data_IF_455786879571
#
_entry.id   IF_455786879571
#
_cell.length_a   1.000
_cell.length_b   1.000
_cell.length_c   1.000
_cell.angle_alpha   90.00
_cell.angle_beta   90.00
_cell.angle_gamma   90.00
#
_symmetry.space_group_name_H-M   'P 1'
#
loop_
_entity.id
_entity.type
_entity.pdbx_description
1 polymer ?
#
# COMPACT_ATOMS: atom_id res chain seq x y z
N UNK A 1 -8.09 0.03 -0.75
CA UNK A 1 -7.49 -0.21 -2.32
C UNK A 1 -6.15 0.23 -2.06
N UNK A 2 -4.81 -0.33 -2.15
CA UNK A 2 -3.63 -0.04 -1.95
C UNK A 2 -3.10 0.64 -3.55
N UNK A 3 -2.31 1.49 -3.50
CA UNK A 3 -1.98 1.65 -4.97
C UNK A 3 -0.06 1.99 -4.67
N UNK A 4 0.89 1.35 -5.27
CA UNK A 4 2.17 1.41 -5.34
C UNK A 4 2.48 2.20 -6.36
N UNK A 5 3.65 2.77 -5.76
CA UNK A 5 4.64 3.59 -6.75
C UNK A 5 5.92 3.50 -6.22
N UNK A 6 6.38 2.94 -7.25
CA UNK A 6 8.08 2.51 -7.91
C UNK A 6 8.97 3.31 -7.53
N UNK A 7 9.86 3.64 -6.69
CA UNK A 7 10.81 4.64 -6.58
C UNK A 7 12.20 4.05 -7.67
N UNK A 8 13.35 5.05 -7.65
CA UNK A 8 14.22 4.81 -8.17
C UNK A 8 15.58 4.43 -7.41
N UNK A 9 15.52 3.95 -6.78
CA UNK A 9 16.54 3.07 -5.48
C UNK A 9 16.92 2.11 -5.93
N UNK A 10 18.39 1.35 -5.70
CA UNK A 10 18.99 0.38 -6.04
C UNK A 10 18.66 -1.16 -5.02
N UNK A 11 18.79 -0.83 -3.73
CA UNK A 11 19.39 -1.78 -3.15
C UNK A 11 18.02 -1.78 -2.27
N UNK A 12 17.74 -0.58 -1.20
CA UNK A 12 16.27 -0.88 -0.69
C UNK A 12 15.66 0.08 -1.60
N UNK A 13 14.05 -0.26 -1.67
CA UNK A 13 13.02 0.46 -2.50
C UNK A 13 12.30 1.05 -1.84
N UNK A 14 12.20 2.20 -2.29
CA UNK A 14 10.80 2.79 -1.19
C UNK A 14 9.73 3.09 -1.90
N UNK A 15 8.36 2.72 -1.06
CA UNK A 15 6.59 2.58 -1.86
C UNK A 15 5.91 3.62 -1.23
N UNK A 16 4.93 3.78 -1.93
CA UNK A 16 3.63 4.35 -1.46
C UNK A 16 2.46 3.31 -1.51
N UNK A 17 2.01 3.44 -0.33
CA UNK A 17 0.92 2.30 -0.44
C UNK A 17 -0.10 3.32 0.43
N UNK A 18 -1.34 3.14 -0.48
CA UNK A 18 -2.69 4.41 -0.24
C UNK A 18 -3.64 2.92 0.30
N UNK A 19 -4.09 3.87 1.50
CA UNK A 19 -5.62 3.13 2.29
C UNK A 19 -6.64 4.17 2.20
N UNK A 20 -7.65 3.36 2.30
CA UNK A 20 -9.19 4.61 2.33
C UNK A 20 -9.09 4.09 4.03
N UNK A 21 -9.38 5.07 4.49
CA UNK A 21 -9.58 5.74 6.25
C UNK A 21 -10.29 5.01 7.09
N UNK A 22 -11.53 5.02 6.11
CA UNK A 22 -12.82 3.91 6.43
C UNK A 22 -12.82 2.52 6.80
N UNK A 23 -12.20 2.33 5.51
CA UNK A 23 -11.25 0.82 5.58
C UNK A 23 -9.97 0.18 5.92
N UNK A 24 -8.93 0.71 6.58
CA UNK A 24 -8.01 0.08 7.39
C UNK A 24 -7.18 1.74 7.18
N UNK A 25 -7.59 2.50 8.57
CA UNK A 25 -6.58 3.63 8.86
C UNK A 25 -4.84 3.05 9.44
N UNK A 26 -4.25 3.94 9.88
CA UNK A 26 -2.85 3.89 10.68
C UNK A 26 -3.22 3.38 12.21
N UNK A 27 -4.05 4.18 12.61
CA UNK A 27 -4.70 3.34 14.28
C UNK A 27 -5.10 1.94 14.07
N UNK A 28 -5.98 1.18 12.89
CA UNK A 28 -6.53 0.07 12.91
C UNK A 28 -4.32 -0.67 12.81
N UNK A 29 -3.86 -0.03 12.21
CA UNK A 29 -2.45 -1.20 11.80
C UNK A 29 -1.53 -0.95 13.16
N UNK A 30 -1.47 -0.13 13.58
CA UNK A 30 -0.74 0.40 14.61
C UNK A 30 -1.73 -0.35 16.17
N UNK A 31 -2.90 -0.56 16.11
CA UNK A 31 -3.24 -1.56 17.13
C UNK A 31 -3.35 -3.32 16.42
N UNK A 32 -3.30 -3.58 15.46
CA UNK A 32 -2.92 -4.89 14.64
C UNK A 32 -2.20 -5.51 15.82
N UNK A 33 -2.19 -6.89 15.75
CA UNK A 33 -0.94 -7.64 16.69
C UNK A 33 0.36 -7.90 15.54
N UNK A 34 1.07 -7.30 16.57
CA UNK A 34 3.05 -6.87 16.17
C UNK A 34 2.40 -5.66 15.56
N UNK A 35 1.71 -5.36 15.02
CA UNK A 35 1.55 -3.90 14.63
C UNK A 35 1.61 -3.94 12.89
N UNK A 36 1.32 -5.53 12.34
CA UNK A 36 1.67 -6.15 11.07
C UNK A 36 0.30 -6.51 10.56
N UNK A 37 0.21 -6.41 9.50
CA UNK A 37 -1.02 -6.92 8.27
C UNK A 37 -0.55 -7.07 7.49
N UNK A 38 -1.56 -8.13 6.39
CA UNK A 38 -1.20 -8.33 5.38
C UNK A 38 -2.24 -7.13 4.27
N UNK A 39 -1.57 -6.80 3.18
CA UNK A 39 -1.79 -5.47 2.23
C UNK A 39 -2.37 -6.57 1.49
N UNK A 40 -4.02 -7.16 1.77
CA UNK A 40 -4.59 -7.56 0.50
C UNK A 40 -5.33 -6.51 -0.09
N UNK A 41 -6.56 -7.28 -1.15
CA UNK A 41 -7.53 -6.66 -1.82
C UNK A 41 -6.80 -5.12 -2.73
N UNK A 42 -5.42 -5.41 -3.19
CA UNK A 42 -4.82 -4.91 -4.16
C UNK A 42 -5.70 -5.77 -6.01
N UNK A 43 -5.97 -4.53 -6.66
CA UNK A 43 -7.24 -5.26 -7.85
C UNK A 43 -6.56 -4.53 -8.80
N UNK A 44 -5.10 -3.77 -8.97
CA UNK A 44 -4.34 -3.27 -10.16
C UNK A 44 -3.34 -4.29 -10.65
N UNK A 45 -3.90 -4.59 -11.86
CA UNK A 45 -2.13 -5.18 -12.21
C UNK A 45 -0.80 -4.87 -11.53
N UNK A 46 -0.38 -3.69 -12.14
CA UNK A 46 0.49 -2.84 -12.27
C UNK A 46 1.02 -2.98 -10.77
N UNK A 47 0.10 -2.59 -9.64
CA UNK A 47 0.61 -2.56 -8.84
C UNK A 47 0.74 -3.97 -7.98
N UNK A 48 0.25 -5.20 -8.38
CA UNK A 48 -0.21 -6.64 -8.47
C UNK A 48 2.03 -7.13 -8.55
N UNK A 49 1.96 -6.62 -9.54
CA UNK A 49 3.44 -6.92 -10.37
C UNK A 49 4.66 -6.39 -9.14
N UNK A 50 3.88 -5.10 -8.86
CA UNK A 50 5.47 -4.53 -8.17
C UNK A 50 5.49 -5.46 -6.91
N UNK A 51 4.16 -5.80 -6.04
CA UNK A 51 4.01 -6.43 -4.98
C UNK A 51 4.57 -8.41 -5.33
N UNK A 52 4.23 -8.32 -5.88
CA UNK A 52 4.12 -9.87 -6.34
C UNK A 52 6.40 -9.80 -6.78
N UNK A 53 7.09 -9.13 -7.49
CA UNK A 53 8.02 -9.52 -8.41
C UNK A 53 9.10 -8.11 -7.46
N UNK A 54 8.88 -7.24 -7.30
CA UNK A 54 9.72 -5.92 -6.95
C UNK A 54 10.03 -5.87 -5.43
N UNK A 55 8.90 -5.86 -5.02
CA UNK A 55 8.90 -5.55 -3.22
C UNK A 55 9.56 -6.48 -2.50
N UNK A 56 10.67 -5.78 -1.43
CA UNK A 56 11.17 -6.84 -1.17
C UNK A 56 11.18 -7.10 0.44
N UNK A 57 11.40 -8.51 1.19
CA UNK A 57 11.43 -7.79 2.70
C UNK A 57 12.77 -6.23 2.90
N UNK A 58 12.26 -5.56 3.59
CA UNK A 58 13.16 -4.41 4.10
C UNK A 58 13.09 -3.00 3.35
N UNK A 59 12.28 -3.33 2.58
CA UNK A 59 11.81 -2.14 1.90
C UNK A 59 11.09 -1.11 2.49
N UNK A 60 11.09 0.18 2.42
CA UNK A 60 10.32 0.89 3.40
C UNK A 60 9.41 1.09 2.50
N UNK A 61 7.84 1.69 2.85
CA UNK A 61 6.61 2.80 2.58
C UNK A 61 5.94 3.93 2.79
N UNK A 62 5.49 4.54 2.48
CA UNK A 62 4.66 5.51 3.21
C UNK A 62 3.53 4.56 2.94
N UNK A 63 2.76 4.96 4.40
CA UNK A 63 1.22 4.81 4.35
C UNK A 63 0.39 6.01 4.30
N UNK A 64 -0.39 5.53 3.39
CA UNK A 64 -1.26 6.83 2.69
C UNK A 64 -2.37 7.13 2.93
N UNK A 65 -3.13 7.92 3.72
CA UNK A 65 -4.39 7.96 3.94
C UNK A 65 -5.61 8.73 2.54
N UNK A 66 -6.22 7.86 1.56
CA UNK A 66 -7.03 8.68 0.88
C UNK A 66 -8.34 8.85 1.78
N UNK A 67 -9.06 9.58 1.24
CA UNK A 67 -10.32 10.35 1.26
C UNK A 67 -10.53 11.56 2.06
N UNK A 68 -11.12 12.31 2.48
CA UNK A 68 -10.88 13.29 3.45
C UNK A 68 -9.98 14.13 3.95
N UNK A 69 -9.13 15.04 3.01
CA UNK A 69 -7.58 15.70 4.18
C UNK A 69 -6.40 14.54 3.94
N UNK A 70 -6.28 13.91 2.34
CA UNK A 70 -5.50 13.17 2.44
C UNK A 70 -4.13 12.84 2.88
N UNK A 71 -2.97 12.15 3.01
CA UNK A 71 -1.83 12.43 3.50
C UNK A 71 -0.66 11.41 3.64
N UNK A 72 0.15 11.32 3.63
CA UNK A 72 0.93 10.21 4.13
C UNK A 72 0.70 10.32 5.85
N UNK A 73 0.81 9.67 6.73
CA UNK A 73 0.59 9.47 8.11
C UNK A 73 1.48 8.71 8.76
N UNK A 74 2.19 7.80 8.04
CA UNK A 74 3.19 6.90 8.90
C UNK A 74 4.09 6.25 8.02
N UNK A 75 5.33 6.02 8.33
CA UNK A 75 6.45 4.72 7.34
C UNK A 75 6.32 3.27 7.88
N UNK A 76 6.30 2.64 7.07
CA UNK A 76 5.68 0.90 7.37
C UNK A 76 6.85 0.37 6.68
N UNK A 77 7.35 -1.73 7.05
CA UNK A 77 8.49 -2.06 6.64
C UNK A 77 8.23 -3.08 6.02
N UNK A 78 8.19 -3.79 4.71
CA UNK A 78 7.97 -4.70 4.30
C UNK A 78 9.03 -6.03 5.08
N UNK A 79 7.60 -6.87 5.66
CA UNK A 79 8.43 -7.79 6.41
C UNK A 79 7.91 -9.60 5.92
N UNK A 80 7.31 -9.14 4.86
CA UNK A 80 7.27 -10.76 3.98
C UNK A 80 6.87 -10.21 2.47
N UNK A 81 7.58 -10.97 1.72
CA UNK A 81 7.17 -10.74 0.33
C UNK A 81 6.38 -11.28 -0.35
N UNK A 82 5.76 -10.84 -1.57
CA UNK A 82 4.92 -11.25 -2.08
C UNK A 82 4.22 -13.11 -2.23
N UNK A 83 3.16 -12.96 -2.20
CA UNK A 83 2.55 -14.05 -1.73
C UNK A 83 0.96 -14.12 -2.41
N UNK A 84 0.43 -15.27 -2.29
CA UNK A 84 -1.04 -15.08 -3.20
C UNK A 84 -1.89 -14.61 -1.90
N UNK A 85 -3.10 -13.48 -2.46
CA UNK A 85 -4.33 -12.99 -2.25
C UNK A 85 -5.18 -13.75 -1.38
N UNK A 86 -5.37 -14.93 -0.46
CA UNK A 86 -6.31 -15.64 -0.48
C UNK A 86 -8.21 -15.12 -0.74
N UNK A 87 -7.92 -13.92 -0.84
CA UNK A 87 -9.26 -13.11 -0.70
C UNK A 87 -9.87 -13.05 -1.67
N UNK A 88 -9.07 -12.80 -3.27
CA UNK A 88 -10.01 -13.06 -4.41
C UNK A 88 -10.00 -14.51 -4.54
N UNK A 89 -10.31 -15.75 -3.79
CA UNK A 89 -10.84 -16.85 -4.39
C UNK A 89 -11.78 -17.65 -3.09
N UNK A 90 -11.98 -16.32 -2.46
CA UNK A 90 -13.26 -16.36 -1.00
C UNK A 90 -14.53 -15.60 -1.25
N UNK A 91 -15.53 -16.18 -1.94
CA UNK A 91 -16.87 -15.80 -2.26
C UNK A 91 -17.86 -14.86 -1.07
N UNK A 92 -17.15 -15.33 -0.05
CA UNK A 92 -17.54 -14.25 0.99
C UNK A 92 -16.81 -12.82 0.97
N UNK A 93 -15.54 -12.78 0.58
CA UNK A 93 -15.08 -11.84 0.84
C UNK A 93 -15.17 -10.66 -0.68
N UNK A 94 -14.94 -9.70 0.53
CA UNK A 94 -15.29 -8.03 -0.22
C UNK A 94 -14.67 -7.63 -1.64
N UNK A 95 -13.26 -8.68 -1.30
CA UNK A 95 -12.81 -8.46 -2.25
C UNK A 95 -12.93 -9.60 -3.21
N UNK A 96 -13.49 -10.49 -3.24
CA UNK A 96 -13.65 -11.88 -4.21
C UNK A 96 -13.31 -10.83 -5.47
N UNK A 97 -12.97 -12.15 -6.59
CA UNK A 97 -12.36 -11.70 -7.80
C UNK A 97 -12.90 -13.45 -8.46
N UNK A 98 -13.90 -13.32 -8.94
CA UNK A 98 -14.82 -14.64 -9.62
C UNK A 98 -13.85 -15.03 -10.82
N UNK A 99 -13.01 -14.11 -11.60
CA UNK A 99 -11.47 -14.25 -12.04
C UNK A 99 -10.61 -15.46 -11.99
N UNK A 100 -10.58 -15.55 -10.42
CA UNK A 100 -9.88 -16.26 -10.07
C UNK A 100 -9.67 -17.62 -9.97
N UNK A 101 -9.42 -18.75 -10.06
CA UNK A 101 -9.83 -19.87 -9.84
C UNK A 101 -9.14 -21.06 -9.29
N UNK A 102 -9.80 -21.95 -8.57
CA UNK A 102 -8.79 -22.91 -7.77
C UNK A 102 -8.72 -22.32 -6.73
N UNK A 103 -7.59 -22.91 -6.01
CA UNK A 103 -7.01 -22.59 -4.84
C UNK A 103 -5.87 -21.17 -5.10
N UNK A 104 -5.46 -21.16 -5.80
CA UNK A 104 -4.22 -20.22 -6.77
C UNK A 104 -4.79 -18.58 -7.11
N UNK A 105 -4.81 -17.66 -6.65
CA UNK A 105 -5.37 -16.04 -6.82
C UNK A 105 -4.08 -15.45 -7.61
N UNK A 106 -4.67 -15.28 -8.56
CA UNK A 106 -3.98 -14.13 -9.55
C UNK A 106 -3.71 -12.73 -8.61
N UNK A 107 -3.89 -12.53 -7.30
CA UNK A 107 -3.29 -11.52 -6.96
C UNK A 107 -2.71 -11.73 -5.93
N UNK A 108 -1.77 -10.96 -5.66
CA UNK A 108 -0.54 -11.29 -4.54
C UNK A 108 -1.00 -9.89 -3.48
N UNK A 109 -0.43 -10.29 -2.01
CA UNK A 109 -0.23 -9.72 -0.93
C UNK A 109 1.45 -9.49 -0.23
N UNK A 110 1.78 -8.35 0.32
CA UNK A 110 2.52 -8.20 1.41
C UNK A 110 2.33 -8.20 2.62
N UNK A 111 3.45 -8.28 3.60
CA UNK A 111 3.13 -8.03 4.80
C UNK A 111 3.90 -6.97 5.28
N UNK A 112 3.07 -6.19 5.72
CA UNK A 112 3.96 -4.67 6.63
C UNK A 112 3.76 -4.92 7.59
N UNK A 113 4.57 -4.00 8.38
CA UNK A 113 4.88 -3.45 10.02
C UNK A 113 5.21 -1.76 10.05
N UNK A 114 4.14 -1.56 10.62
CA UNK A 114 4.66 -0.43 10.83
C UNK A 114 6.02 0.19 11.63
N UNK A 115 6.26 1.64 11.85
CA UNK A 115 7.65 1.30 12.27
C UNK A 115 7.98 2.98 13.00
N UNK A 116 6.94 3.89 12.03
CA UNK A 116 6.97 4.88 12.47
C UNK A 116 5.65 5.86 12.48
N UNK A 117 4.58 6.73 13.12
CA UNK A 117 3.71 7.59 12.61
C UNK A 117 4.75 8.83 12.34
N UNK A 118 4.39 9.71 11.10
CA UNK A 118 5.02 10.96 11.52
C UNK A 118 4.60 12.03 12.42
N UNK A 119 5.46 13.12 13.24
CA UNK A 119 4.89 13.81 14.28
C UNK A 119 3.52 14.74 13.41
N UNK A 120 3.44 14.73 12.24
CA UNK A 120 2.49 15.77 11.47
C UNK A 120 1.86 14.68 10.23
N UNK A 121 0.71 14.65 9.91
CA UNK A 121 0.63 13.98 8.73
C UNK A 121 0.89 15.16 7.66
N UNK A 122 2.20 14.70 6.45
CA UNK A 122 2.23 14.98 5.39
C UNK A 122 1.05 14.97 4.57
N UNK A 123 0.43 16.26 4.31
CA UNK A 123 -0.76 16.09 3.28
C UNK A 123 -0.64 16.63 2.08
N UNK A 124 -1.60 16.05 1.22
CA UNK A 124 -1.26 16.10 -0.39
C UNK A 124 -1.33 17.44 -1.02
N UNK A 125 -2.53 18.68 -0.21
CA UNK A 125 -2.15 19.79 -0.41
C UNK A 125 -0.78 20.05 -0.41
N UNK A 126 -0.39 19.81 0.78
CA UNK A 126 1.11 20.75 1.31
C UNK A 126 2.01 20.15 -0.20
N UNK A 127 2.50 18.65 -0.46
CA UNK A 127 2.92 18.35 -1.46
C UNK A 127 3.11 18.62 -2.69
N UNK A 128 1.92 19.00 -3.04
CA UNK A 128 1.68 19.89 -4.66
C UNK A 128 2.27 21.18 -4.18
N UNK A 129 2.45 21.62 -3.04
CA UNK A 129 2.81 23.24 -2.87
C UNK A 129 5.05 22.86 -3.14
N UNK A 130 5.53 21.79 -3.24
CA UNK A 130 7.05 21.50 -2.87
C UNK A 130 7.42 21.49 -4.59
N UNK A 131 7.98 22.45 -5.09
CA UNK A 131 8.68 22.20 -6.26
C UNK A 131 9.99 20.77 -6.91
N UNK A 132 10.42 20.23 -5.73
CA UNK A 132 10.96 19.07 -5.52
C UNK A 132 10.48 17.86 -6.17
N UNK A 133 9.02 17.95 -5.36
CA UNK A 133 8.04 16.43 -5.73
C UNK A 133 7.02 16.75 -6.82
N UNK A 134 7.46 17.99 -8.11
CA UNK A 134 7.23 17.85 -8.94
C UNK A 134 7.12 16.58 -9.97
N UNK A 135 6.17 16.13 -11.03
CA UNK A 135 6.62 15.06 -11.52
C UNK A 135 6.21 13.52 -10.60
N UNK A 136 5.93 13.74 -8.94
CA UNK A 136 5.63 12.35 -8.32
C UNK A 136 4.67 12.01 -8.76
N UNK A 137 4.28 10.61 -9.17
CA UNK A 137 2.73 10.32 -10.00
C UNK A 137 1.63 10.64 -8.69
N UNK A 138 1.71 10.70 -7.53
CA UNK A 138 0.47 10.86 -6.41
C UNK A 138 0.08 12.16 -7.25
N UNK A 139 0.93 12.84 -7.10
CA UNK A 139 0.23 14.85 -7.12
C UNK A 139 -0.02 14.34 -8.79
N UNK A 140 -0.13 13.65 -9.60
CA UNK A 140 -1.01 13.68 -10.89
C UNK A 140 -2.88 13.93 -10.42
N UNK A 141 -3.50 14.46 -10.99
CA UNK A 141 -4.87 14.65 -11.34
C UNK A 141 -5.14 13.61 -11.56
N UNK A 142 -6.31 12.68 -10.68
CA UNK A 142 -7.04 11.47 -10.89
C UNK A 142 -6.30 10.05 -10.61
N UNK A 143 -5.20 10.38 -10.00
CA UNK A 143 -3.81 9.41 -9.74
C UNK A 143 -4.77 8.71 -8.79
N UNK A 144 -4.46 7.06 -8.94
CA UNK A 144 -5.44 6.29 -7.55
C UNK A 144 -4.08 5.56 -7.18
#
# INVERSE_FOLDING_TARGET
MAQVTRPAHKDRQYWLLKSDTETFSWDDLWNAPNRTTHWDGVRNFQARNYMRDEMKKGDLAFFYHSGENPGIIGIVEVVREGYPDPTAVDPKDPHYDPRSKGAESQWSMVDIHAVEKLPRPVTLAEMRTKPELEGMPLLKKGQR
#
